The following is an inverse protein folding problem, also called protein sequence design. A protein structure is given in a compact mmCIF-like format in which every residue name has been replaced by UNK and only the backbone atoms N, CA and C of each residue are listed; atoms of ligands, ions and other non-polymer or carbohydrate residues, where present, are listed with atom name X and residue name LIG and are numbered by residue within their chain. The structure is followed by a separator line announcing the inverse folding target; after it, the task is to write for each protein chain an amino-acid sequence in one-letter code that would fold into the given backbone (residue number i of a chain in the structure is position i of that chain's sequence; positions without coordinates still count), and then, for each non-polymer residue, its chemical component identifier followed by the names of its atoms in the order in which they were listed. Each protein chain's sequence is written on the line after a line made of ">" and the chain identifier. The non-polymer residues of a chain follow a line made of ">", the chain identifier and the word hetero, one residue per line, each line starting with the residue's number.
data_IF_203352999795
#
_entry.id   IF_203352999795
#
_cell.length_a   1.000
_cell.length_b   1.000
_cell.length_c   1.000
_cell.angle_alpha   90.00
_cell.angle_beta   90.00
_cell.angle_gamma   90.00
#
_symmetry.space_group_name_H-M   'P 1'
#
loop_
_entity.id
_entity.type
_entity.pdbx_description
1 polymer ?
#
# COMPACT_ATOMS: atom_id res chain seq x y z
N UNK A 1 3.92 -20.55 -0.88
CA UNK A 1 3.49 -19.26 0.00
C UNK A 1 2.82 -18.41 -1.01
N UNK A 2 1.86 -17.56 -0.32
CA UNK A 2 1.04 -16.64 -1.23
C UNK A 2 2.27 -15.42 -1.90
N UNK A 3 2.90 -14.54 -1.08
CA UNK A 3 4.09 -14.19 -2.21
C UNK A 3 4.58 -14.72 -2.67
N UNK A 4 5.17 -15.70 -2.24
CA UNK A 4 6.03 -16.54 -3.47
C UNK A 4 5.47 -16.71 -4.86
N UNK A 5 4.51 -16.88 -4.79
CA UNK A 5 3.66 -17.16 -6.13
C UNK A 5 3.15 -15.47 -6.34
N UNK A 6 2.88 -15.02 -6.29
CA UNK A 6 2.73 -13.34 -6.32
C UNK A 6 3.91 -12.70 -7.31
N UNK A 7 5.24 -13.22 -6.58
CA UNK A 7 6.55 -12.72 -6.88
C UNK A 7 6.60 -13.41 -8.53
N UNK A 8 6.25 -14.46 -8.30
CA UNK A 8 6.71 -15.24 -9.61
C UNK A 8 6.17 -15.43 -10.89
N UNK A 9 4.41 -14.87 -10.43
CA UNK A 9 3.22 -14.28 -11.34
C UNK A 9 3.56 -13.15 -12.34
N UNK A 10 4.65 -12.21 -11.54
CA UNK A 10 4.67 -10.43 -12.03
C UNK A 10 5.94 -11.02 -12.63
N UNK A 11 6.85 -11.98 -12.48
CA UNK A 11 7.81 -12.11 -13.05
C UNK A 11 8.08 -13.06 -14.50
N UNK A 12 6.54 -13.79 -14.44
CA UNK A 12 6.94 -14.29 -15.83
C UNK A 12 5.80 -13.42 -16.46
N UNK A 13 5.24 -12.21 -16.73
CA UNK A 13 4.74 -11.31 -17.66
C UNK A 13 5.80 -10.75 -18.49
N UNK A 14 5.58 -11.29 -19.54
CA UNK A 14 6.39 -10.64 -20.92
C UNK A 14 6.81 -9.71 -21.35
N UNK A 15 5.68 -8.68 -20.75
CA UNK A 15 5.87 -7.51 -20.63
C UNK A 15 7.23 -6.69 -19.35
N UNK A 16 7.09 -7.44 -18.66
CA UNK A 16 8.40 -7.05 -17.77
C UNK A 16 9.88 -7.53 -18.45
N UNK A 17 10.28 -6.26 -17.91
CA UNK A 17 12.34 -6.51 -18.33
C UNK A 17 12.90 -7.81 -17.21
N UNK A 18 13.49 -8.20 -17.65
CA UNK A 18 14.10 -9.57 -16.63
C UNK A 18 15.11 -8.65 -15.04
N UNK A 19 13.90 -8.85 -14.00
CA UNK A 19 14.91 -8.11 -13.10
C UNK A 19 14.08 -6.74 -12.44
N UNK A 20 12.92 -6.56 -13.28
CA UNK A 20 12.39 -5.15 -13.37
C UNK A 20 10.72 -6.11 -12.94
N UNK A 21 10.99 -6.74 -11.67
CA UNK A 21 9.47 -7.56 -11.92
C UNK A 21 8.26 -6.28 -11.45
N UNK A 22 7.33 -6.41 -12.19
CA UNK A 22 6.39 -5.01 -11.93
C UNK A 22 4.89 -6.20 -11.05
N UNK A 23 4.79 -5.28 -9.97
CA UNK A 23 3.00 -6.04 -9.15
C UNK A 23 2.44 -5.10 -9.69
N UNK A 24 1.02 -5.87 -10.17
CA UNK A 24 0.15 -4.92 -10.61
C UNK A 24 -1.17 -5.13 -9.27
N UNK A 25 -2.03 -4.04 -8.99
CA UNK A 25 -2.96 -3.95 -8.10
C UNK A 25 -4.23 -5.38 -8.35
N UNK A 26 -4.16 -5.91 -9.44
CA UNK A 26 -4.73 -7.38 -9.53
C UNK A 26 -3.57 -8.47 -8.87
N UNK A 27 -2.48 -8.28 -8.81
CA UNK A 27 -1.84 -9.62 -8.20
C UNK A 27 -1.78 -9.14 -6.87
N UNK A 28 -2.07 -8.33 -5.96
CA UNK A 28 -2.34 -8.11 -4.57
C UNK A 28 -3.72 -8.56 -4.56
N UNK A 29 -4.62 -7.94 -4.82
CA UNK A 29 -5.99 -8.40 -4.82
C UNK A 29 -6.01 -9.82 -5.11
N UNK A 30 -5.54 -11.07 -5.88
CA UNK A 30 -5.65 -12.21 -5.90
C UNK A 30 -4.92 -13.00 -5.22
N UNK A 31 -3.34 -12.43 -4.88
CA UNK A 31 -2.32 -13.40 -3.78
C UNK A 31 -2.53 -12.80 -2.70
N UNK A 32 -3.14 -11.49 -2.00
CA UNK A 32 -3.09 -10.87 -0.53
C UNK A 32 -3.21 -11.79 1.00
N UNK A 33 -4.18 -13.00 0.34
CA UNK A 33 -4.23 -13.53 1.65
C UNK A 33 -3.28 -14.08 2.30
N UNK A 34 -3.25 -13.80 3.77
CA UNK A 34 -2.72 -14.31 4.62
C UNK A 34 -1.16 -13.38 4.78
N UNK A 35 -1.44 -12.22 4.16
CA UNK A 35 -0.21 -11.00 4.72
C UNK A 35 -0.61 -9.44 4.97
N UNK A 36 0.31 -9.23 5.60
CA UNK A 36 0.29 -7.73 6.16
C UNK A 36 0.72 -6.93 5.03
N UNK A 37 -0.29 -5.70 4.71
CA UNK A 37 -0.23 -4.80 3.93
C UNK A 37 0.33 -3.67 4.77
N UNK A 38 0.85 -3.06 4.38
CA UNK A 38 1.62 -1.70 4.87
C UNK A 38 1.22 -0.66 3.68
N UNK A 39 0.42 0.56 3.45
CA UNK A 39 0.88 1.23 2.54
C UNK A 39 1.19 2.62 2.79
N UNK A 40 2.27 3.10 2.12
CA UNK A 40 2.74 4.15 2.50
C UNK A 40 2.24 5.50 1.42
N UNK A 41 1.05 6.45 1.81
CA UNK A 41 0.90 7.04 0.09
C UNK A 41 1.59 8.39 0.58
N UNK A 42 1.47 8.78 -1.18
CA UNK A 42 2.40 10.50 -0.92
C UNK A 42 0.97 10.99 -0.63
N UNK A 43 1.35 11.76 0.43
CA UNK A 43 0.38 12.61 1.45
C UNK A 43 0.28 13.61 0.36
N UNK A 44 0.78 14.57 -0.17
CA UNK A 44 1.25 15.79 -1.38
C UNK A 44 0.28 15.66 -2.47
N UNK A 45 0.82 14.94 -2.87
CA UNK A 45 0.11 14.45 -4.31
C UNK A 45 -1.20 14.50 -4.64
N UNK A 46 -2.13 13.40 -4.27
CA UNK A 46 -3.06 13.03 -4.57
C UNK A 46 -4.00 12.57 -3.03
N UNK A 47 -4.90 12.98 -2.15
CA UNK A 47 -5.35 12.77 -1.38
C UNK A 47 -6.76 12.00 -1.68
N UNK A 48 -7.57 12.63 -2.50
CA UNK A 48 -8.65 11.43 -3.13
C UNK A 48 -8.40 10.35 -3.67
N UNK A 49 -7.39 9.87 -4.31
CA UNK A 49 -6.68 9.05 -5.22
C UNK A 49 -6.46 7.84 -4.16
N UNK A 50 -5.59 8.99 -3.06
CA UNK A 50 -4.96 7.93 -2.00
C UNK A 50 -6.31 7.12 -1.58
N UNK A 51 -7.76 7.85 -1.10
CA UNK A 51 -8.09 8.00 -0.12
C UNK A 51 -9.35 6.36 -0.77
N UNK A 52 -9.58 5.99 -2.15
CA UNK A 52 -9.83 5.28 -3.12
C UNK A 52 -9.57 4.12 -3.18
N UNK A 53 -8.20 4.37 -3.17
CA UNK A 53 -7.24 3.44 -3.35
C UNK A 53 -7.13 2.60 -2.15
N UNK A 54 -6.91 3.41 -0.86
CA UNK A 54 -6.85 2.60 0.33
C UNK A 54 -8.12 1.92 0.39
N UNK A 55 -8.78 2.77 0.42
CA UNK A 55 -10.26 1.91 0.55
C UNK A 55 -10.44 0.69 -0.24
N UNK A 56 -10.36 0.27 -1.22
CA UNK A 56 -10.39 -0.95 -2.12
C UNK A 56 -9.29 -1.56 -1.22
N UNK A 57 -7.97 -1.02 -1.03
CA UNK A 57 -7.62 -2.24 -0.35
C UNK A 57 -7.76 -2.77 0.70
N UNK A 58 -8.36 -1.97 1.46
CA UNK A 58 -9.25 -2.50 2.93
C UNK A 58 -10.85 -3.23 3.17
N UNK A 59 -11.40 -3.02 1.62
CA UNK A 59 -12.08 -4.23 1.35
C UNK A 59 -11.54 -5.55 1.39
N UNK A 60 -10.11 -5.89 0.97
CA UNK A 60 -9.37 -6.78 0.51
C UNK A 60 -8.55 -7.44 1.16
N UNK A 61 -8.06 -6.46 2.30
CA UNK A 61 -6.89 -6.98 3.44
C UNK A 61 -7.86 -7.13 4.64
N UNK A 62 -8.79 -6.27 5.13
CA UNK A 62 -9.42 -5.92 6.83
C UNK A 62 -8.43 -5.30 7.65
N UNK A 63 -8.46 -5.95 8.42
CA UNK A 63 -7.72 -5.92 9.67
C UNK A 63 -6.17 -6.29 9.37
N UNK A 64 -6.04 -6.71 8.48
CA UNK A 64 -4.27 -6.80 7.62
C UNK A 64 -4.05 -5.45 7.12
N UNK A 65 -4.15 -4.79 6.95
CA UNK A 65 -4.34 -3.59 6.28
C UNK A 65 -3.92 -2.38 7.57
N UNK A 66 -2.50 -1.47 7.06
CA UNK A 66 -2.24 -0.80 8.11
C UNK A 66 -1.93 0.51 6.64
N UNK A 67 -1.95 1.44 7.49
CA UNK A 67 -1.21 2.78 7.20
C UNK A 67 0.18 3.35 7.85
N UNK A 68 1.34 3.41 6.49
CA UNK A 68 2.32 3.59 7.45
C UNK A 68 2.79 5.07 6.78
N UNK A 69 3.77 5.49 7.98
CA UNK A 69 4.26 6.72 7.80
C UNK A 69 5.86 6.36 8.15
N UNK A 70 6.68 7.19 7.07
CA UNK A 70 8.16 7.15 7.21
C UNK A 70 8.37 8.73 7.27
N UNK A 71 9.50 8.66 8.34
CA UNK A 71 10.16 10.23 8.28
C UNK A 71 11.05 10.35 7.37
N UNK A 72 10.95 11.54 6.61
CA UNK A 72 11.89 11.58 5.46
C UNK A 72 12.80 12.56 6.22
N UNK A 73 12.62 13.31 7.30
CA UNK A 73 13.81 13.64 8.05
C UNK A 73 14.30 15.42 7.77
N UNK A 74 13.32 15.94 6.27
CA UNK A 74 13.22 17.18 6.05
C UNK A 74 12.86 18.63 7.04
N UNK A 75 12.31 18.23 8.51
CA UNK A 75 11.78 19.20 8.97
C UNK A 75 10.07 19.10 8.91
N UNK A 76 9.57 18.76 7.93
CA UNK A 76 7.98 18.60 7.81
C UNK A 76 7.67 17.59 8.84
N UNK A 77 8.61 16.96 8.91
CA UNK A 77 7.73 15.07 9.67
C UNK A 77 6.83 14.98 10.75
N UNK A 78 5.99 15.88 11.27
CA UNK A 78 5.26 15.90 12.32
C UNK A 78 4.35 16.47 11.30
N UNK A 79 3.99 17.17 10.67
CA UNK A 79 3.09 17.75 9.94
C UNK A 79 2.79 16.81 8.80
N UNK A 80 3.32 15.49 8.08
CA UNK A 80 3.10 14.49 7.86
C UNK A 80 2.96 13.50 8.41
N UNK A 81 3.21 13.12 9.69
CA UNK A 81 2.73 12.00 10.53
C UNK A 81 1.14 12.46 10.76
N UNK A 82 0.81 14.17 11.20
CA UNK A 82 -0.47 14.20 11.62
C UNK A 82 -1.44 14.18 10.12
N UNK A 83 -1.25 14.14 8.81
CA UNK A 83 -1.55 13.82 7.36
C UNK A 83 -2.14 12.20 7.57
N UNK A 84 -0.68 11.58 8.15
CA UNK A 84 -1.12 9.99 7.94
C UNK A 84 -2.20 10.03 8.94
N UNK A 85 -1.88 10.17 10.03
CA UNK A 85 -2.78 10.11 11.19
C UNK A 85 -4.10 10.36 10.58
N UNK A 86 -4.96 11.64 9.98
CA UNK A 86 -5.67 11.90 9.82
C UNK A 86 -6.73 11.62 8.62
N UNK A 87 -5.57 10.53 7.62
CA UNK A 87 -6.34 9.90 6.71
C UNK A 87 -6.49 8.74 7.24
N UNK A 88 -5.82 7.75 8.01
CA UNK A 88 -5.83 6.10 8.92
C UNK A 88 -7.15 6.67 9.68
N UNK A 89 -7.60 8.02 10.42
CA UNK A 89 -8.54 7.83 10.77
C UNK A 89 -10.24 7.72 9.77
N UNK A 90 -10.12 8.59 9.18
CA UNK A 90 -11.08 8.69 8.05
C UNK A 90 -11.07 7.79 7.71
N UNK A 91 -10.24 6.66 6.70
CA UNK A 91 -10.31 5.54 6.47
C UNK A 91 -10.23 4.09 7.17
N UNK A 92 -10.56 4.47 8.59
CA UNK A 92 -10.66 3.22 9.99
C UNK A 92 -9.83 2.37 9.64
N UNK A 93 -8.59 2.83 9.45
CA UNK A 93 -7.31 1.58 9.25
C UNK A 93 -6.20 2.34 10.40
N UNK A 94 -5.56 1.37 11.15
CA UNK A 94 -4.42 1.51 11.87
C UNK A 94 -3.24 2.32 11.20
N UNK A 95 -2.74 3.50 12.31
CA UNK A 95 -1.58 4.16 11.28
C UNK A 95 -0.29 2.70 11.91
N UNK A 96 0.73 2.64 11.26
CA UNK A 96 1.97 2.04 11.56
C UNK A 96 2.94 2.89 11.33
#
# INVERSE_FOLDING_TARGET
>A
GHLCRMLTQANLRDENEKGATLLKLSDLLEWGDLMSLAVLPELSSDPDGNLAMISRLKDRFGAALRLAVAPDYRGHDRFRVEQAAAMADRLGVPLM
#
